data_IF_956356549852
#
_entry.id   IF_956356549852
#
_cell.length_a   1.000
_cell.length_b   1.000
_cell.length_c   1.000
_cell.angle_alpha   90.00
_cell.angle_beta   90.00
_cell.angle_gamma   90.00
#
_symmetry.space_group_name_H-M   'P 1'
#
loop_
_entity.id
_entity.type
_entity.pdbx_description
1 polymer ?
#
# COMPACT_ATOMS: atom_id res chain seq x y z
N UNK A 1 12.50 -6.30 -3.81
CA UNK A 1 11.19 -7.28 -2.76
C UNK A 1 9.91 -6.60 -2.18
N UNK A 2 9.14 -6.91 -2.46
CA UNK A 2 7.94 -5.72 -2.04
C UNK A 2 8.15 -5.17 -0.28
N UNK A 3 8.41 -6.33 0.25
CA UNK A 3 8.89 -6.11 2.07
C UNK A 3 9.75 -4.67 1.83
N UNK A 4 10.50 -4.37 1.15
CA UNK A 4 11.47 -2.78 1.18
C UNK A 4 11.03 -1.57 -0.11
N UNK A 5 9.87 -2.11 -0.33
CA UNK A 5 9.79 -1.01 -0.96
C UNK A 5 9.10 0.19 -0.38
N UNK A 6 8.83 1.63 -1.03
CA UNK A 6 8.55 2.52 -0.15
C UNK A 6 6.66 2.25 -0.02
N UNK A 7 5.85 2.07 -0.41
CA UNK A 7 4.57 1.78 -0.47
C UNK A 7 4.52 1.26 0.79
N UNK A 8 5.30 0.02 1.23
CA UNK A 8 5.17 -1.05 2.35
C UNK A 8 5.92 -0.33 3.46
N UNK A 9 6.55 0.54 3.12
CA UNK A 9 7.88 1.70 5.03
C UNK A 9 6.34 2.27 5.12
N UNK A 10 5.94 3.13 3.89
CA UNK A 10 4.76 4.09 4.33
C UNK A 10 3.16 3.02 5.18
N UNK A 11 3.04 2.36 4.41
CA UNK A 11 1.86 1.19 5.58
C UNK A 11 2.02 1.17 6.61
N UNK A 12 3.75 0.94 6.77
CA UNK A 12 3.82 0.26 8.23
C UNK A 12 3.96 1.71 8.95
N UNK A 13 4.20 2.10 8.16
CA UNK A 13 4.84 3.37 9.41
C UNK A 13 3.88 3.95 9.71
N UNK A 14 2.19 4.60 8.15
CA UNK A 14 1.10 4.76 9.13
C UNK A 14 0.19 4.03 9.88
N UNK A 15 0.69 2.49 10.12
CA UNK A 15 -0.01 1.90 11.22
C UNK A 15 0.52 2.05 12.20
N UNK A 16 1.83 2.22 12.43
CA UNK A 16 2.48 2.71 13.60
C UNK A 16 2.20 3.94 14.45
N UNK A 17 1.94 4.87 13.47
CA UNK A 17 1.54 6.67 13.75
C UNK A 17 0.30 6.76 13.96
N UNK A 18 -0.81 6.11 13.74
CA UNK A 18 -1.89 6.16 13.54
C UNK A 18 -2.62 7.28 12.22
N UNK A 19 -1.46 7.42 11.29
CA UNK A 19 -2.23 8.25 10.15
C UNK A 19 -3.19 7.31 9.11
N UNK A 20 -4.19 7.89 9.06
CA UNK A 20 -5.21 7.60 8.20
C UNK A 20 -5.14 7.63 6.96
N UNK A 21 -4.87 8.79 6.23
CA UNK A 21 -5.02 8.79 5.06
C UNK A 21 -3.36 10.05 4.66
N UNK A 22 -3.10 9.45 3.22
CA UNK A 22 -1.95 9.47 3.29
C UNK A 22 -2.08 9.62 1.29
N UNK A 23 -1.16 10.17 1.18
CA UNK A 23 -0.71 10.74 -0.44
C UNK A 23 0.38 10.42 -0.51
N UNK A 24 1.20 9.58 -1.64
CA UNK A 24 2.27 9.46 -1.87
C UNK A 24 2.87 9.62 -3.62
N UNK A 25 3.74 10.06 -4.12
CA UNK A 25 4.08 10.26 -5.17
C UNK A 25 5.63 9.55 -5.71
N UNK A 26 5.71 8.46 -5.96
CA UNK A 26 7.01 7.62 -6.86
C UNK A 26 7.30 7.79 -7.94
N UNK A 27 8.83 7.69 -8.21
CA UNK A 27 9.16 7.99 -9.62
C UNK A 27 9.25 6.33 -10.22
N UNK A 28 8.52 5.16 -9.84
CA UNK A 28 7.76 3.90 -10.14
C UNK A 28 6.83 3.36 -10.00
N UNK A 29 6.14 2.24 -11.04
CA UNK A 29 4.74 1.85 -10.74
C UNK A 29 5.09 0.87 -9.89
N UNK A 30 3.68 0.81 -8.66
CA UNK A 30 3.67 -0.53 -7.53
C UNK A 30 3.87 -1.87 -8.26
N UNK A 31 4.74 -2.63 -7.51
CA UNK A 31 4.55 -3.58 -8.22
C UNK A 31 3.74 -4.80 -7.99
N UNK A 32 3.25 -5.26 -9.50
CA UNK A 32 1.81 -6.31 -9.61
C UNK A 32 2.17 -7.89 -8.84
N UNK A 33 1.42 -8.46 -8.98
CA UNK A 33 1.06 -9.92 -8.60
C UNK A 33 0.79 -10.10 -7.37
N UNK A 34 0.36 -11.29 -6.71
CA UNK A 34 0.40 -11.91 -5.48
C UNK A 34 0.55 -11.23 -4.72
N UNK A 35 1.41 -11.16 -4.35
CA UNK A 35 2.84 -10.79 -3.73
C UNK A 35 3.13 -8.94 -3.68
N UNK A 36 2.54 -8.60 -4.26
CA UNK A 36 2.58 -6.85 -5.17
C UNK A 36 2.29 -6.13 -3.98
N UNK A 37 3.11 -4.83 -3.83
CA UNK A 37 2.29 -3.55 -3.04
C UNK A 37 1.11 -3.54 -3.07
N UNK A 38 0.45 -3.55 -3.85
CA UNK A 38 -0.99 -2.92 -4.35
C UNK A 38 -1.49 -4.31 -3.25
N UNK A 39 -1.62 -5.30 -3.20
CA UNK A 39 -2.15 -6.31 -1.96
C UNK A 39 -1.63 -6.17 -0.44
N UNK A 40 -0.12 -5.74 -0.73
CA UNK A 40 0.25 -5.66 0.79
C UNK A 40 0.18 -4.87 1.85
N UNK A 41 -0.05 -3.58 0.82
CA UNK A 41 -0.87 -2.05 1.37
C UNK A 41 -1.83 -2.14 2.05
N UNK A 42 -2.52 -2.40 1.10
CA UNK A 42 -4.54 -2.83 1.64
C UNK A 42 -4.21 -3.87 3.17
N UNK A 43 -3.25 -4.67 3.36
CA UNK A 43 -3.30 -6.02 3.98
C UNK A 43 -2.65 -5.40 5.32
N UNK A 44 -1.65 -4.17 5.16
CA UNK A 44 -0.97 -3.50 6.03
C UNK A 44 -1.95 -2.69 6.98
N UNK A 45 -2.40 -1.62 5.90
CA UNK A 45 -2.80 -0.56 6.50
C UNK A 45 -4.40 -0.79 7.52
N UNK A 46 -4.21 -0.45 8.52
CA UNK A 46 -5.63 -0.45 9.21
C UNK A 46 -6.98 -0.34 8.82
N UNK A 47 -8.09 -0.99 9.17
CA UNK A 47 -9.51 -0.63 8.65
C UNK A 47 -9.42 0.88 8.80
N UNK A 48 -10.27 1.63 7.57
CA UNK A 48 -10.73 2.73 7.79
C UNK A 48 -9.65 3.51 7.05
N UNK A 49 -8.28 3.15 7.05
CA UNK A 49 -7.50 3.99 6.20
C UNK A 49 -7.04 3.81 4.65
N UNK A 50 -6.18 4.54 4.40
CA UNK A 50 -6.08 4.68 3.09
C UNK A 50 -5.09 5.60 2.11
N UNK A 51 -3.98 4.77 1.68
CA UNK A 51 -3.33 5.61 0.87
C UNK A 51 -3.21 5.24 -0.79
N UNK A 52 -3.03 7.28 -0.93
CA UNK A 52 -3.02 7.25 -2.50
C UNK A 52 -1.73 7.00 -3.04
N UNK A 53 -1.73 6.49 -3.93
CA UNK A 53 -0.11 6.59 -4.90
C UNK A 53 -0.31 6.63 -5.80
N UNK A 54 0.57 7.99 -6.36
CA UNK A 54 0.91 8.32 -7.57
C UNK A 54 2.04 8.08 -8.26
N UNK A 55 2.21 7.14 -9.12
CA UNK A 55 3.38 6.62 -9.78
C UNK A 55 3.58 7.04 -11.31
N UNK A 56 4.77 6.15 -11.81
CA UNK A 56 5.41 6.17 -13.34
C UNK A 56 3.88 6.09 -14.42
N UNK A 57 3.96 6.82 -15.41
CA UNK A 57 3.34 6.47 -16.52
C UNK A 57 1.85 6.70 -15.87
N UNK A 58 1.45 7.66 -15.35
CA UNK A 58 0.23 8.10 -15.13
C UNK A 58 -1.09 6.95 -13.89
N UNK A 59 0.37 6.35 -13.43
CA UNK A 59 -0.43 5.32 -12.37
C UNK A 59 -0.80 5.88 -11.21
N UNK A 60 -2.33 5.98 -10.92
CA UNK A 60 -2.93 6.56 -9.69
C UNK A 60 -3.93 5.35 -8.87
N UNK A 61 -3.72 5.08 -8.11
CA UNK A 61 -4.60 4.44 -7.10
C UNK A 61 -4.69 4.60 -5.98
N UNK A 62 -5.89 4.76 -5.27
CA UNK A 62 -6.07 4.66 -3.80
C UNK A 62 -6.37 3.36 -3.35
N UNK A 63 -5.40 2.77 -2.04
CA UNK A 63 -5.69 1.51 -1.57
C UNK A 63 -6.31 1.74 -0.34
N UNK A 64 -7.20 0.75 0.00
CA UNK A 64 -8.10 0.60 1.24
C UNK A 64 -7.09 -0.01 2.25
N UNK A 65 -7.32 0.20 3.75
CA UNK A 65 -6.51 -0.85 4.61
C UNK A 65 -7.99 -1.82 4.58
N UNK A 66 -7.40 -2.96 5.43
CA UNK A 66 -8.05 -3.88 5.87
C UNK A 66 -8.30 -5.37 5.25
N UNK A 67 -7.54 -5.30 4.22
CA UNK A 67 -7.85 -6.54 3.78
C UNK A 67 -6.81 -8.02 4.18
N UNK A 68 -7.98 -8.79 4.11
CA UNK A 68 -7.61 -10.22 4.36
C UNK A 68 -6.52 -10.39 3.70
N UNK A 69 -5.39 -11.49 3.76
CA UNK A 69 -4.86 -12.20 3.20
C UNK A 69 -5.21 -13.59 2.70
N UNK A 70 -5.19 -13.50 1.32
CA UNK A 70 -6.04 -14.77 0.00
C UNK A 70 -5.82 -15.58 0.50
N UNK A 71 -4.29 -15.89 0.90
CA UNK A 71 -3.99 -17.51 1.31
C UNK A 71 -4.32 -17.63 3.01
N UNK A 72 -4.50 -17.01 3.38
CA UNK A 72 -5.14 -17.48 5.04
C UNK A 72 -6.44 -18.49 4.92
N UNK A 73 -7.27 -18.59 3.47
CA UNK A 73 -8.27 -19.01 3.30
C UNK A 73 -8.14 -20.62 2.91
#
# INVERSE_FOLDING_TARGET
MAASHVETKLAMHMRNTGIRHASVAINNRPCAGRFGCEILVGIILPEGSTLTIYGSDGYERTIQGGLRPPWQR
#
